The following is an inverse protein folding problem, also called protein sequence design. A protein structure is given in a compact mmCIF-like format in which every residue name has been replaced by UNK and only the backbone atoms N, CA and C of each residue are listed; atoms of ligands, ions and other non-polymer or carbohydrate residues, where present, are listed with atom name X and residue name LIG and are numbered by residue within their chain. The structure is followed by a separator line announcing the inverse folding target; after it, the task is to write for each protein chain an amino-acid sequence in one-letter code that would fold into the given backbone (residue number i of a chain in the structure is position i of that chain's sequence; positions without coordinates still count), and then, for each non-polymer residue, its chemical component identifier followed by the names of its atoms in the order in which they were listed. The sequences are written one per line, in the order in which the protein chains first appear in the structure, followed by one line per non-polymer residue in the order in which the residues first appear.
data_IF_910406744653
#
_entry.id   IF_910406744653
#
_cell.length_a   1.000
_cell.length_b   1.000
_cell.length_c   1.000
_cell.angle_alpha   90.00
_cell.angle_beta   90.00
_cell.angle_gamma   90.00
#
_symmetry.space_group_name_H-M   'P 1'
#
loop_
_entity.id
_entity.type
_entity.pdbx_description
1 polymer ?
#
# COMPACT_ATOMS: atom_id res chain seq x y z
N UNK A 1 3.08 23.68 -12.15
CA UNK A 1 1.84 22.63 -11.40
C UNK A 1 1.14 22.83 -11.00
N UNK A 2 -0.43 22.77 -11.68
CA UNK A 2 -2.10 23.51 -10.62
C UNK A 2 -1.91 21.72 -9.99
N UNK A 3 -2.18 22.00 -8.45
CA UNK A 3 -2.26 21.43 -7.69
C UNK A 3 -4.07 21.06 -7.73
N UNK A 4 -4.20 19.48 -7.49
CA UNK A 4 -5.58 19.30 -7.30
C UNK A 4 -6.60 19.84 -6.16
N UNK A 5 -7.36 20.72 -6.81
CA UNK A 5 -8.50 21.24 -6.12
C UNK A 5 -9.44 20.62 -5.38
N UNK A 6 -9.73 20.26 -4.31
CA UNK A 6 -11.01 19.52 -3.54
C UNK A 6 -12.20 20.54 -3.91
N UNK A 7 -12.78 19.41 -3.97
CA UNK A 7 -14.55 19.90 -4.54
C UNK A 7 -15.39 20.74 -3.46
N UNK A 8 -15.83 21.32 -3.53
CA UNK A 8 -16.56 22.55 -2.44
C UNK A 8 -17.42 21.50 -1.69
N UNK A 9 -18.67 20.75 -2.71
CA UNK A 9 -19.70 19.98 -2.33
C UNK A 9 -19.11 19.00 -1.46
N UNK A 10 -18.29 18.39 -1.91
CA UNK A 10 -17.56 17.23 -1.39
C UNK A 10 -17.16 17.38 -0.34
N UNK A 11 -16.33 18.84 0.38
CA UNK A 11 -16.16 19.35 1.22
C UNK A 11 -16.58 19.22 2.28
N UNK A 12 -17.95 20.38 1.98
CA UNK A 12 -19.37 20.27 2.64
C UNK A 12 -19.65 18.55 3.35
N UNK A 13 -19.98 18.05 2.22
CA UNK A 13 -20.32 16.68 2.97
C UNK A 13 -19.57 15.98 3.68
N UNK A 14 -18.37 15.88 3.89
CA UNK A 14 -17.00 14.85 4.43
C UNK A 14 -17.60 15.94 5.62
N UNK A 15 -17.87 17.58 5.84
CA UNK A 15 -17.27 18.65 7.39
C UNK A 15 -18.90 17.71 7.97
N UNK A 16 -19.92 17.20 7.48
CA UNK A 16 -21.46 16.98 8.16
C UNK A 16 -21.67 17.98 8.98
N UNK A 17 -22.20 17.66 9.61
CA UNK A 17 -22.63 18.39 11.07
C UNK A 17 -21.23 18.78 11.82
N UNK A 18 -20.10 19.81 11.39
CA UNK A 18 -18.95 20.14 12.40
C UNK A 18 -19.44 21.36 12.93
N UNK A 19 -20.82 21.77 13.11
CA UNK A 19 -21.33 23.11 14.21
C UNK A 19 -22.05 22.87 15.10
N UNK A 20 -21.84 22.47 16.21
CA UNK A 20 -22.16 22.38 17.69
C UNK A 20 -22.65 23.24 18.35
N UNK A 21 -23.89 23.93 17.88
CA UNK A 21 -24.84 25.26 18.22
C UNK A 21 -24.81 25.56 19.77
N UNK A 22 -24.90 24.65 20.52
CA UNK A 22 -24.48 24.43 21.97
C UNK A 22 -23.25 24.42 22.64
N UNK A 23 -22.18 24.88 22.32
CA UNK A 23 -21.00 24.32 22.34
C UNK A 23 -20.56 25.87 22.74
N UNK A 24 -19.74 25.97 23.67
CA UNK A 24 -19.02 27.13 24.02
C UNK A 24 -17.64 27.85 23.02
N UNK A 25 -17.35 26.54 22.51
CA UNK A 25 -16.15 26.96 21.67
C UNK A 25 -16.69 27.73 20.24
N UNK A 26 -15.89 29.05 20.27
CA UNK A 26 -16.09 29.50 18.69
C UNK A 26 -16.36 28.76 17.57
N UNK A 27 -16.53 29.46 16.33
CA UNK A 27 -16.95 28.54 15.27
C UNK A 27 -15.86 28.60 14.71
N UNK A 28 -14.85 29.11 14.50
CA UNK A 28 -13.63 28.93 13.83
C UNK A 28 -12.45 28.47 14.18
N UNK A 29 -12.62 28.02 16.09
CA UNK A 29 -11.93 26.70 16.30
C UNK A 29 -13.22 25.31 16.50
N UNK A 30 -14.10 25.30 15.92
CA UNK A 30 -15.08 24.21 15.70
C UNK A 30 -14.71 23.80 14.41
N UNK A 31 -14.45 24.36 13.49
CA UNK A 31 -14.13 24.29 12.03
C UNK A 31 -12.68 24.13 11.84
N UNK A 32 -12.04 24.72 12.55
CA UNK A 32 -10.71 24.16 12.34
C UNK A 32 -10.27 22.76 12.92
N UNK A 33 -10.86 22.61 14.26
CA UNK A 33 -10.88 21.25 14.32
C UNK A 33 -11.85 20.22 13.62
N UNK A 34 -12.41 20.26 13.16
CA UNK A 34 -13.39 19.76 12.09
C UNK A 34 -12.56 18.93 10.72
N UNK A 35 -12.08 20.60 10.14
CA UNK A 35 -10.90 20.20 9.10
C UNK A 35 -9.27 19.78 9.24
N UNK A 36 -9.39 19.92 10.85
CA UNK A 36 -7.84 18.89 11.10
C UNK A 36 -8.13 17.31 11.39
N UNK A 37 -9.09 16.61 11.94
CA UNK A 37 -9.61 15.54 12.07
C UNK A 37 -9.88 14.98 10.52
N UNK A 38 -9.86 16.05 9.45
CA UNK A 38 -10.60 15.39 8.19
C UNK A 38 -9.05 15.19 7.65
N UNK A 39 -8.19 15.70 7.95
CA UNK A 39 -6.96 15.83 7.52
C UNK A 39 -5.82 14.80 8.36
N UNK A 40 -5.76 14.59 9.29
CA UNK A 40 -5.84 13.49 10.27
C UNK A 40 -5.92 11.78 9.50
N UNK A 41 -6.88 12.07 9.66
CA UNK A 41 -8.15 11.08 9.09
C UNK A 41 -7.57 10.47 7.52
N UNK A 42 -7.05 11.31 6.94
CA UNK A 42 -6.63 11.37 5.55
C UNK A 42 -7.70 11.10 4.77
N UNK A 43 -9.11 11.85 5.06
CA UNK A 43 -10.56 11.94 4.20
C UNK A 43 -9.75 12.87 3.44
N UNK A 44 -9.47 14.48 3.96
CA UNK A 44 -8.66 15.08 3.09
C UNK A 44 -7.31 15.01 2.49
N UNK A 45 -6.91 14.94 1.04
CA UNK A 45 -5.74 14.13 0.19
C UNK A 45 -4.81 15.44 0.35
N UNK A 46 -3.15 14.86 1.02
CA UNK A 46 -2.36 16.00 1.39
C UNK A 46 -1.98 16.73 -0.30
N UNK A 47 -1.06 17.22 -0.14
CA UNK A 47 -0.74 18.26 -1.25
C UNK A 47 -1.73 18.80 -2.24
N UNK A 48 -2.90 18.39 -1.70
CA UNK A 48 -4.06 18.73 -2.58
C UNK A 48 -5.01 20.46 -1.98
N UNK A 49 -5.62 21.43 -3.18
CA UNK A 49 -5.41 22.48 -2.63
C UNK A 49 -7.71 22.57 -1.99
N UNK A 50 -7.45 23.03 -1.00
CA UNK A 50 -8.15 23.73 -0.21
C UNK A 50 -9.22 24.57 -1.22
N UNK A 51 -10.72 24.76 -1.16
CA UNK A 51 -11.29 25.84 -2.27
C UNK A 51 -11.41 27.36 -1.12
N UNK A 52 -11.39 28.21 -1.98
CA UNK A 52 -11.51 29.55 -1.66
C UNK A 52 -11.97 29.74 -0.19
N UNK A 53 -11.93 30.97 0.35
CA UNK A 53 -11.93 31.11 1.57
C UNK A 53 -13.84 31.72 1.37
N UNK A 54 -13.82 32.45 -0.41
CA UNK A 54 -15.36 33.30 -0.25
C UNK A 54 -16.16 32.14 -0.65
N UNK A 55 -15.59 31.11 -1.33
CA UNK A 55 -16.04 29.80 -1.73
C UNK A 55 -17.02 29.10 -0.28
N UNK A 56 -16.11 29.03 0.05
CA UNK A 56 -16.52 28.28 1.92
C UNK A 56 -17.49 28.80 2.96
N UNK A 57 -17.59 30.10 2.71
CA UNK A 57 -18.16 30.75 3.24
C UNK A 57 -19.09 30.88 2.91
N UNK A 58 -19.69 31.14 1.70
CA UNK A 58 -20.52 30.74 0.64
C UNK A 58 -21.53 29.62 1.09
N UNK A 59 -20.57 28.45 0.74
CA UNK A 59 -20.88 27.13 0.84
C UNK A 59 -21.64 26.47 2.31
N UNK A 60 -20.93 26.81 3.49
CA UNK A 60 -21.14 26.88 4.98
C UNK A 60 -21.64 27.71 5.57
N UNK A 61 -22.21 28.94 5.06
CA UNK A 61 -23.42 30.01 5.39
C UNK A 61 -22.21 30.75 6.75
N UNK A 62 -21.19 30.81 7.01
CA UNK A 62 -20.41 31.69 7.72
C UNK A 62 -19.70 32.55 7.27
N UNK A 63 -19.39 33.61 8.30
CA UNK A 63 -18.45 34.94 8.00
C UNK A 63 -17.28 34.29 7.26
N UNK A 64 -16.78 35.18 6.47
CA UNK A 64 -15.55 35.00 5.98
C UNK A 64 -14.12 35.23 7.18
N UNK A 65 -14.69 35.67 8.51
CA UNK A 65 -13.18 36.07 9.10
C UNK A 65 -13.48 34.72 10.06
N UNK A 66 -14.91 34.30 10.25
CA UNK A 66 -14.95 33.21 10.82
C UNK A 66 -13.53 32.02 10.32
N UNK A 67 -13.83 31.78 8.79
CA UNK A 67 -13.12 31.00 7.63
C UNK A 67 -11.57 31.12 7.40
N UNK A 68 -10.98 32.57 7.09
CA UNK A 68 -9.79 33.11 7.76
C UNK A 68 -9.30 32.81 8.70
N UNK A 69 -10.00 32.95 10.37
CA UNK A 69 -9.29 32.31 11.66
C UNK A 69 -8.95 31.29 11.49
N UNK A 70 -9.98 30.07 11.25
CA UNK A 70 -9.91 28.61 10.71
C UNK A 70 -8.51 28.28 10.10
N UNK A 71 -8.67 28.59 8.73
CA UNK A 71 -7.54 28.11 8.22
C UNK A 71 -6.33 29.27 8.47
N UNK A 72 -6.24 29.87 9.48
CA UNK A 72 -5.34 30.59 10.11
C UNK A 72 -4.60 29.77 11.10
N UNK A 73 -5.83 28.82 11.97
CA UNK A 73 -5.14 28.20 12.86
C UNK A 73 -4.12 27.03 12.28
N UNK A 74 -4.90 26.83 11.27
CA UNK A 74 -4.52 25.32 10.51
C UNK A 74 -2.79 25.70 10.18
N UNK A 75 -2.48 27.01 9.79
CA UNK A 75 -1.45 27.19 8.83
C UNK A 75 -1.13 27.44 10.36
N UNK A 76 -0.98 28.14 11.54
CA UNK A 76 0.15 28.06 11.96
C UNK A 76 0.44 26.63 12.74
N UNK A 77 -0.80 25.65 13.03
CA UNK A 77 -0.38 24.25 13.46
C UNK A 77 0.50 23.59 12.52
N UNK A 78 0.63 24.22 11.23
CA UNK A 78 1.45 23.16 10.24
C UNK A 78 0.46 22.30 9.48
N UNK A 79 -1.03 22.22 9.34
CA UNK A 79 -1.87 21.80 8.56
C UNK A 79 -1.69 22.12 7.42
N UNK A 80 -1.49 23.57 6.73
CA UNK A 80 -1.70 24.17 5.58
C UNK A 80 -0.89 25.12 5.29
N UNK A 81 -0.20 24.71 4.41
CA UNK A 81 0.86 25.63 3.62
C UNK A 81 -0.05 26.38 2.63
N UNK A 82 -0.06 27.90 2.34
CA UNK A 82 -0.08 28.36 1.70
C UNK A 82 0.87 29.78 1.03
N UNK A 83 0.97 29.78 -0.77
CA UNK A 83 2.11 30.40 -1.34
C UNK A 83 1.46 31.74 -1.92
N UNK A 84 1.47 32.69 -1.80
CA UNK A 84 1.02 33.91 -2.44
C UNK A 84 0.20 33.68 -3.38
N UNK A 85 -1.21 33.76 -4.04
CA UNK A 85 -1.92 33.65 -5.11
C UNK A 85 -2.17 31.93 -5.21
N UNK A 86 -1.98 31.30 -4.64
CA UNK A 86 -1.85 29.32 -5.06
C UNK A 86 -3.09 28.99 -3.99
N UNK A 87 -3.73 29.44 -3.37
CA UNK A 87 -4.74 29.14 -2.13
C UNK A 87 -3.98 28.07 -1.15
N UNK A 88 -4.83 27.72 -0.03
CA UNK A 88 -4.37 27.10 1.08
C UNK A 88 -3.98 25.29 0.35
N UNK A 89 -3.25 24.70 0.55
CA UNK A 89 -2.65 23.24 0.16
C UNK A 89 -2.54 22.61 1.36
N UNK A 90 -3.53 21.05 1.93
CA UNK A 90 -3.36 20.23 2.81
C UNK A 90 -1.58 19.86 3.08
N UNK A 91 -0.81 19.94 4.31
CA UNK A 91 -0.01 19.20 4.55
C UNK A 91 -0.13 18.89 6.10
N UNK A 92 0.74 17.97 6.80
CA UNK A 92 1.20 17.50 7.79
C UNK A 92 2.10 18.18 7.97
N UNK A 93 2.54 18.81 9.79
CA UNK A 93 3.01 19.23 10.43
C UNK A 93 4.42 18.40 10.18
N UNK A 94 5.48 18.51 10.29
CA UNK A 94 7.00 17.77 10.08
C UNK A 94 7.25 17.55 12.05
N UNK A 95 7.28 15.84 11.79
CA UNK A 95 7.13 15.30 12.89
C UNK A 95 8.93 14.76 13.61
N UNK A 96 8.82 15.16 14.57
CA UNK A 96 10.19 14.93 15.05
C UNK A 96 10.61 13.86 14.00
N UNK A 97 12.30 13.85 14.04
CA UNK A 97 11.87 12.57 13.20
C UNK A 97 12.51 11.26 14.13
N UNK A 98 12.49 11.53 15.59
CA UNK A 98 13.25 10.37 16.45
C UNK A 98 11.91 10.48 17.36
N UNK A 99 11.22 10.07 17.52
CA UNK A 99 10.87 9.39 18.75
C UNK A 99 11.39 7.98 18.95
N UNK A 100 12.47 7.84 20.04
CA UNK A 100 12.87 6.77 20.11
C UNK A 100 12.16 5.64 20.26
N UNK A 101 12.10 4.78 19.47
CA UNK A 101 11.06 3.14 20.18
C UNK A 101 11.52 2.64 21.12
N UNK A 102 10.66 2.51 21.90
CA UNK A 102 11.70 2.05 23.43
C UNK A 102 12.20 0.82 23.14
N UNK A 103 13.61 0.66 22.80
CA UNK A 103 14.51 -0.91 23.26
C UNK A 103 14.39 -1.00 24.90
N UNK A 104 13.60 -1.78 24.79
CA UNK A 104 13.46 -3.05 26.00
C UNK A 104 12.28 -2.85 26.56
N UNK A 105 11.78 -3.63 27.36
CA UNK A 105 10.38 -4.15 28.11
C UNK A 105 9.91 -2.20 29.09
N UNK A 106 9.69 -1.98 28.18
CA UNK A 106 8.61 -0.70 28.71
C UNK A 106 7.89 -0.98 29.79
N UNK A 107 7.34 -0.17 30.63
CA UNK A 107 5.73 -0.21 31.47
C UNK A 107 4.66 -0.01 30.61
N UNK A 108 5.05 1.03 29.55
CA UNK A 108 4.70 1.88 28.07
C UNK A 108 3.94 0.97 26.99
N UNK A 109 2.55 0.66 26.82
CA UNK A 109 2.10 -0.03 25.79
C UNK A 109 2.20 0.78 24.18
N UNK A 110 3.13 0.24 23.66
CA UNK A 110 3.47 1.07 22.35
C UNK A 110 2.38 0.92 21.16
N UNK A 111 1.32 1.99 20.98
CA UNK A 111 0.49 2.06 20.16
C UNK A 111 0.49 1.97 19.03
N UNK A 112 2.35 2.95 18.84
CA UNK A 112 2.09 2.97 17.29
C UNK A 112 2.84 1.38 15.99
N UNK A 113 2.62 0.36 16.96
CA UNK A 113 3.33 -0.70 16.31
C UNK A 113 2.23 -1.72 16.16
N UNK A 114 1.52 -2.01 14.98
CA UNK A 114 0.43 -3.02 14.71
C UNK A 114 1.80 -4.23 14.72
N UNK A 115 2.36 -5.08 15.44
CA UNK A 115 2.86 -5.71 15.20
C UNK A 115 3.28 -6.90 16.74
N UNK A 116 2.94 -8.41 17.51
CA UNK A 116 3.09 -9.01 18.19
C UNK A 116 4.23 -9.22 18.45
N UNK A 117 4.87 -9.26 19.73
CA UNK A 117 6.10 -9.63 20.43
C UNK A 117 6.21 -11.26 19.64
N UNK A 118 7.22 -11.71 19.69
CA UNK A 118 7.39 -13.67 19.41
C UNK A 118 6.73 -14.21 20.09
N UNK A 119 5.63 -15.14 19.85
CA UNK A 119 5.56 -16.09 21.20
C UNK A 119 6.61 -17.11 21.10
N UNK A 120 6.22 -18.22 22.03
CA UNK A 120 7.32 -19.33 22.19
C UNK A 120 7.26 -20.29 21.07
N UNK A 121 5.96 -20.42 20.18
CA UNK A 121 5.55 -20.84 18.59
C UNK A 121 6.66 -20.45 17.67
N UNK A 122 7.61 -19.47 17.47
CA UNK A 122 8.20 -18.77 16.81
C UNK A 122 9.62 -19.73 17.50
N UNK A 123 10.23 -20.06 18.37
CA UNK A 123 11.43 -20.18 19.12
C UNK A 123 10.85 -22.21 18.47
N UNK A 124 9.89 -22.25 18.67
CA UNK A 124 9.54 -23.77 18.45
C UNK A 124 10.04 -24.27 17.02
N UNK A 125 9.39 -23.31 16.32
CA UNK A 125 9.31 -23.26 14.70
C UNK A 125 10.89 -23.14 13.85
N UNK A 126 11.62 -22.11 15.09
CA UNK A 126 13.09 -22.22 14.75
C UNK A 126 14.05 -23.36 15.26
N UNK A 127 13.79 -24.14 16.04
CA UNK A 127 14.19 -25.29 16.47
C UNK A 127 14.03 -26.50 15.47
N UNK A 128 12.79 -26.73 14.91
CA UNK A 128 12.30 -27.42 14.29
C UNK A 128 13.06 -27.55 12.65
N UNK A 129 12.78 -26.22 12.47
CA UNK A 129 13.59 -25.56 11.03
C UNK A 129 15.25 -26.05 11.10
N UNK A 130 15.95 -25.81 12.39
CA UNK A 130 16.95 -26.49 12.58
C UNK A 130 17.18 -27.76 12.21
N UNK A 131 16.58 -28.89 12.86
CA UNK A 131 16.70 -30.34 12.17
C UNK A 131 16.05 -30.39 10.86
N UNK A 132 15.58 -29.90 10.19
CA UNK A 132 15.78 -29.93 8.75
C UNK A 132 16.15 -29.26 7.81
N UNK A 133 17.19 -28.15 8.62
CA UNK A 133 18.78 -27.94 7.42
C UNK A 133 19.53 -28.75 6.75
N UNK A 134 19.60 -30.11 7.57
CA UNK A 134 20.76 -30.18 6.99
C UNK A 134 21.18 -30.82 5.30
N UNK A 135 19.94 -31.43 4.96
CA UNK A 135 19.87 -31.50 3.35
C UNK A 135 19.84 -30.44 2.39
N UNK A 136 19.79 -29.29 2.78
CA UNK A 136 19.61 -27.91 1.94
C UNK A 136 21.14 -27.32 2.21
N UNK A 137 22.13 -28.14 3.30
CA UNK A 137 22.97 -27.69 3.53
C UNK A 137 24.06 -28.04 2.45
N UNK A 138 24.23 -29.41 2.27
CA UNK A 138 24.41 -29.95 0.94
C UNK A 138 24.02 -29.38 -0.65
N UNK A 139 23.59 -28.36 -0.97
CA UNK A 139 23.16 -27.69 -1.86
C UNK A 139 23.93 -26.51 -1.60
N UNK A 140 23.43 -25.86 -2.99
CA UNK A 140 24.10 -24.43 -3.75
C UNK A 140 23.46 -23.01 -2.98
N UNK A 141 22.34 -23.70 -2.21
CA UNK A 141 21.37 -22.58 -1.48
C UNK A 141 20.76 -21.50 -2.29
N UNK A 142 21.02 -22.06 -3.77
CA UNK A 142 20.40 -20.68 -4.94
C UNK A 142 19.18 -21.24 -5.42
N UNK A 143 17.93 -20.83 -4.59
CA UNK A 143 16.84 -20.78 -5.36
C UNK A 143 16.17 -19.42 -5.43
N UNK A 144 15.93 -19.02 -6.71
CA UNK A 144 15.60 -17.77 -6.98
C UNK A 144 14.38 -17.76 -6.60
N UNK A 145 13.36 -18.46 -6.40
CA UNK A 145 11.59 -18.33 -5.99
C UNK A 145 11.53 -18.64 -4.52
N UNK A 146 12.41 -19.05 -4.05
CA UNK A 146 12.44 -19.92 -2.42
C UNK A 146 12.63 -21.25 -2.54
N UNK A 147 12.55 -21.79 -1.27
CA UNK A 147 12.50 -22.98 -0.82
C UNK A 147 11.59 -23.51 -1.52
N UNK A 148 11.42 -25.02 -2.30
CA UNK A 148 10.34 -25.52 -3.06
C UNK A 148 9.24 -25.96 -2.09
N UNK A 149 9.36 -26.10 -0.79
CA UNK A 149 8.53 -27.02 0.28
C UNK A 149 7.79 -25.51 0.87
N UNK A 150 8.50 -24.85 0.95
CA UNK A 150 7.88 -23.82 1.25
C UNK A 150 7.02 -22.90 0.66
N UNK A 151 7.24 -23.08 -0.78
CA UNK A 151 5.88 -22.24 -2.13
C UNK A 151 5.05 -23.60 -1.86
N UNK A 152 5.11 -24.63 -1.79
CA UNK A 152 4.50 -25.51 -1.60
C UNK A 152 2.90 -25.40 -0.66
N UNK A 153 3.91 -25.25 0.65
CA UNK A 153 3.05 -24.88 1.86
C UNK A 153 2.02 -23.66 1.75
N UNK A 154 2.62 -22.42 1.08
CA UNK A 154 2.04 -21.14 0.76
C UNK A 154 1.00 -21.46 -0.47
N UNK A 155 1.06 -22.14 -1.28
CA UNK A 155 0.15 -22.77 -2.74
C UNK A 155 -0.90 -23.29 -1.86
N UNK A 156 -0.46 -24.35 -1.18
CA UNK A 156 -1.43 -25.24 -0.61
C UNK A 156 -2.32 -24.30 0.14
N UNK A 157 -2.36 -23.26 1.33
CA UNK A 157 -3.04 -22.26 1.64
C UNK A 157 -3.34 -21.03 1.17
N UNK A 158 -3.55 -21.08 0.14
CA UNK A 158 -4.46 -19.94 -0.94
C UNK A 158 -5.00 -21.04 -1.38
N UNK A 159 -5.18 -22.25 -1.70
CA UNK A 159 -6.53 -23.40 -2.24
C UNK A 159 -7.39 -23.31 -1.71
N UNK A 160 -6.53 -24.11 -0.05
CA UNK A 160 -7.96 -23.53 1.24
C UNK A 160 -8.66 -22.53 1.39
N UNK A 161 -8.02 -20.98 1.03
CA UNK A 161 -8.07 -20.08 0.83
C UNK A 161 -9.43 -20.13 0.07
N UNK A 162 -9.27 -20.42 -1.25
CA UNK A 162 -10.95 -20.92 -2.30
C UNK A 162 -9.32 -19.90 -3.19
N UNK A 163 -8.50 -20.02 -3.28
CA UNK A 163 -8.12 -19.16 -4.34
C UNK A 163 -6.55 -20.56 -5.07
N UNK A 164 -6.82 -21.68 -6.51
CA UNK A 164 -6.58 -22.37 -6.53
C UNK A 164 -4.47 -21.93 -7.01
N UNK A 165 -4.01 -22.59 -6.04
CA UNK A 165 -2.54 -21.78 -6.68
C UNK A 165 -1.97 -22.99 -7.03
N UNK A 166 -0.66 -22.69 -7.57
CA UNK A 166 0.27 -23.66 -7.96
C UNK A 166 1.68 -23.10 -7.41
N UNK A 167 3.00 -23.93 -6.92
CA UNK A 167 3.92 -23.44 -6.15
C UNK A 167 5.40 -22.53 -7.08
N UNK A 168 4.57 -23.16 -8.29
CA UNK A 168 5.58 -21.98 -9.36
C UNK A 168 4.83 -20.35 -9.73
N UNK A 169 3.53 -20.14 -8.79
CA UNK A 169 2.96 -18.91 -9.05
C UNK A 169 3.07 -18.19 -7.97
N UNK A 170 4.12 -18.93 -6.79
CA UNK A 170 4.70 -18.38 -5.73
C UNK A 170 5.76 -17.55 -5.73
N UNK A 171 6.41 -16.73 -5.53
CA UNK A 171 8.01 -16.18 -5.50
C UNK A 171 7.97 -15.78 -4.03
N UNK A 172 9.13 -16.27 -2.99
CA UNK A 172 9.22 -15.47 -1.47
C UNK A 172 10.51 -14.32 -1.86
N UNK A 173 10.11 -13.78 -0.57
CA UNK A 173 11.03 -12.31 -0.85
C UNK A 173 10.82 -11.73 0.33
N UNK A 174 12.07 -10.72 0.98
CA UNK A 174 12.44 -10.57 2.26
C UNK A 174 11.17 -9.16 3.08
N UNK A 175 10.10 -9.39 2.97
CA UNK A 175 9.34 -8.45 3.17
C UNK A 175 8.01 -7.95 2.04
N UNK A 176 7.20 -7.33 2.56
CA UNK A 176 5.78 -7.17 2.14
C UNK A 176 6.37 -5.64 1.50
N UNK A 177 6.45 -4.93 1.87
CA UNK A 177 8.06 -3.57 1.17
C UNK A 177 8.50 -4.04 0.39
N UNK A 178 9.50 -4.87 0.32
CA UNK A 178 10.47 -5.53 -0.62
C UNK A 178 9.43 -6.22 -1.69
N UNK A 179 8.47 -7.16 -1.31
CA UNK A 179 7.70 -7.54 -2.50
C UNK A 179 7.40 -6.34 -3.53
N UNK A 180 6.99 -5.57 -2.87
CA UNK A 180 5.53 -4.49 -3.26
C UNK A 180 7.10 -3.22 -4.40
N UNK A 181 8.24 -3.13 -3.41
CA UNK A 181 9.13 -2.47 -4.51
C UNK A 181 9.73 -3.41 -5.52
N UNK A 182 9.65 -4.60 -5.68
CA UNK A 182 9.90 -5.28 -7.05
C UNK A 182 9.02 -5.58 -7.83
N UNK A 183 7.69 -5.09 -7.72
CA UNK A 183 7.05 -5.18 -8.07
C UNK A 183 6.36 -3.71 -8.59
N UNK A 184 6.92 -3.02 -8.21
CA UNK A 184 6.88 -1.45 -8.66
C UNK A 184 8.61 -1.55 -9.66
N UNK A 185 9.75 -1.84 -9.43
CA UNK A 185 10.64 -2.01 -10.51
C UNK A 185 10.56 -2.49 -11.79
N UNK A 186 9.28 -3.74 -11.57
CA UNK A 186 9.00 -4.89 -12.59
C UNK A 186 8.33 -3.96 -13.76
N UNK A 187 7.25 -3.32 -13.31
CA UNK A 187 6.46 -3.10 -13.57
C UNK A 187 5.47 -1.84 -14.20
N UNK A 188 6.74 -0.82 -13.60
CA UNK A 188 6.61 0.77 -13.51
C UNK A 188 7.54 1.03 -14.20
N UNK A 189 7.91 2.65 -14.61
CA UNK A 189 8.84 3.58 -15.14
C UNK A 189 8.71 4.69 -14.18
N UNK A 190 9.21 5.72 -14.21
CA UNK A 190 9.62 7.24 -13.30
C UNK A 190 8.41 7.87 -14.07
N UNK A 191 7.48 8.43 -13.15
CA UNK A 191 6.12 9.35 -13.61
C UNK A 191 4.99 8.34 -13.45
N UNK A 192 4.97 7.43 -13.88
CA UNK A 192 3.71 6.18 -13.88
C UNK A 192 3.12 6.37 -12.94
N UNK A 193 1.57 6.00 -12.53
CA UNK A 193 0.77 6.35 -12.23
C UNK A 193 0.59 5.06 -11.37
N UNK A 194 -0.19 4.80 -10.02
CA UNK A 194 -0.51 4.00 -8.92
C UNK A 194 -1.67 4.73 -8.30
N UNK A 195 -2.68 4.24 -8.23
CA UNK A 195 -3.83 4.32 -8.02
C UNK A 195 -3.81 3.59 -6.35
N UNK A 196 -4.49 4.28 -5.11
CA UNK A 196 -3.98 3.65 -4.11
C UNK A 196 -5.26 3.74 -3.07
N UNK A 197 -6.20 3.48 -2.20
CA UNK A 197 -6.70 3.95 -1.38
C UNK A 197 -6.31 5.22 -0.38
N UNK A 198 -7.34 5.91 0.13
CA UNK A 198 -7.16 7.30 0.52
C UNK A 198 -7.85 7.30 1.78
N UNK A 199 -7.43 7.85 2.79
CA UNK A 199 -6.00 7.22 3.52
C UNK A 199 -5.61 5.60 3.33
N UNK A 200 -4.42 5.82 3.25
CA UNK A 200 -3.61 4.26 3.07
C UNK A 200 -2.17 4.06 3.81
N UNK A 201 -1.76 2.93 3.64
CA UNK A 201 -0.74 2.68 4.27
C UNK A 201 0.94 3.66 4.29
N UNK A 202 1.25 4.34 4.67
CA UNK A 202 1.99 5.06 4.33
C UNK A 202 3.55 4.89 3.91
N UNK A 203 4.10 3.81 4.17
CA UNK A 203 5.17 2.75 4.02
C UNK A 203 4.80 2.68 1.91
N UNK A 204 3.54 2.49 1.99
CA UNK A 204 3.30 2.03 0.34
C UNK A 204 3.15 3.37 -0.77
N UNK A 205 2.79 4.53 0.02
CA UNK A 205 3.21 5.84 -0.74
C UNK A 205 4.97 6.07 -0.56
N UNK A 206 5.46 5.84 0.42
CA UNK A 206 6.74 5.87 0.27
C UNK A 206 7.53 4.80 -0.67
N UNK A 207 6.93 3.74 -1.21
CA UNK A 207 7.99 2.94 -1.88
C UNK A 207 7.25 2.81 -3.57
N UNK A 208 6.08 4.05 -3.60
CA UNK A 208 5.75 4.06 -4.99
C UNK A 208 6.60 5.62 -5.20
N UNK A 209 6.50 6.45 -4.08
CA UNK A 209 7.63 7.43 -4.65
C UNK A 209 9.26 7.64 -4.68
N UNK A 210 9.29 6.84 -4.19
CA UNK A 210 10.62 5.67 -4.16
C UNK A 210 11.18 5.58 -5.73
N UNK A 211 10.22 5.20 -6.37
CA UNK A 211 9.95 4.56 -7.39
C UNK A 211 9.34 5.48 -8.55
N UNK A 212 10.01 6.70 -8.09
CA UNK A 212 9.72 7.84 -8.90
C UNK A 212 8.88 7.55 -9.67
N UNK A 213 7.43 6.89 -8.78
CA UNK A 213 6.15 6.92 -9.42
C UNK A 213 5.15 7.91 -8.93
N UNK A 214 3.95 8.33 -9.12
CA UNK A 214 3.01 9.15 -9.02
C UNK A 214 1.81 8.42 -7.95
N UNK A 215 1.37 8.41 -6.62
CA UNK A 215 0.33 8.00 -6.06
C UNK A 215 -0.82 8.60 -6.40
N UNK A 216 -1.80 8.35 -6.90
CA UNK A 216 -3.23 9.00 -7.38
C UNK A 216 -4.18 8.06 -6.38
N UNK A 217 -4.78 9.11 -5.00
CA UNK A 217 -5.72 8.47 -4.15
C UNK A 217 -7.05 8.53 -4.25
N UNK A 218 -7.42 7.52 -4.28
CA UNK A 218 -9.16 7.32 -4.24
C UNK A 218 -9.94 7.50 -2.96
N UNK A 219 -10.61 8.22 -2.61
CA UNK A 219 -11.34 8.92 -1.75
C UNK A 219 -12.17 7.64 -0.55
N UNK A 220 -11.61 7.11 0.52
CA UNK A 220 -12.21 5.98 1.19
C UNK A 220 -13.86 6.48 1.82
N UNK A 221 -15.15 6.70 1.37
CA UNK A 221 -16.30 6.61 1.80
C UNK A 221 -16.68 6.54 3.13
N UNK A 222 -17.29 6.72 3.74
CA UNK A 222 -17.77 6.66 5.46
C UNK A 222 -17.86 5.12 5.85
N UNK A 223 -18.12 4.77 4.87
CA UNK A 223 -18.11 2.87 5.08
C UNK A 223 -18.00 2.25 3.62
N UNK A 224 -17.39 1.27 3.73
CA UNK A 224 -16.77 0.14 2.46
C UNK A 224 -15.87 1.19 1.37
N UNK A 225 -16.06 1.14 -0.26
CA UNK A 225 -15.13 1.21 -1.02
C UNK A 225 -15.67 1.83 -2.15
N UNK A 226 -15.19 3.42 -2.55
CA UNK A 226 -15.78 3.87 -3.31
C UNK A 226 -15.44 2.82 -5.03
N UNK A 227 -16.07 1.97 -5.20
CA UNK A 227 -16.24 1.26 -6.59
C UNK A 227 -16.14 2.27 -7.84
N UNK A 228 -17.24 2.94 -7.79
CA UNK A 228 -17.10 3.99 -8.78
C UNK A 228 -16.24 4.93 -9.37
N UNK A 229 -16.24 6.01 -8.14
CA UNK A 229 -14.57 6.60 -7.80
C UNK A 229 -13.55 5.72 -8.35
N UNK A 230 -13.26 4.77 -7.89
CA UNK A 230 -11.79 3.93 -8.53
C UNK A 230 -12.27 3.67 -9.76
N UNK A 231 -13.42 3.26 -10.68
CA UNK A 231 -13.32 2.91 -11.79
C UNK A 231 -12.91 4.46 -12.54
N UNK A 232 -13.84 5.71 -12.06
CA UNK A 232 -13.52 6.67 -12.87
C UNK A 232 -12.31 7.20 -12.66
N UNK A 233 -11.28 7.20 -11.42
CA UNK A 233 -9.73 7.44 -11.37
C UNK A 233 -8.70 6.78 -12.29
N UNK A 234 -9.22 5.16 -12.22
CA UNK A 234 -8.36 4.36 -13.25
C UNK A 234 -8.86 5.33 -14.59
N UNK A 235 -9.73 5.41 -15.11
CA UNK A 235 -10.67 5.77 -16.62
C UNK A 235 -9.52 6.75 -16.85
N UNK A 236 -9.88 7.92 -15.76
CA UNK A 236 -8.80 9.61 -16.33
C UNK A 236 -7.19 9.56 -15.76
N UNK A 237 -6.51 8.62 -15.51
CA UNK A 237 -5.32 8.66 -14.73
C UNK A 237 -4.57 7.34 -15.79
N UNK A 238 -5.13 6.30 -16.27
CA UNK A 238 -4.65 5.27 -17.22
C UNK A 238 -3.44 5.06 -15.99
N UNK A 239 -3.54 4.42 -14.70
CA UNK A 239 -2.93 4.05 -14.12
C UNK A 239 -2.07 2.95 -14.23
N UNK A 240 -0.45 2.58 -14.13
CA UNK A 240 -0.09 1.29 -14.01
C UNK A 240 -0.46 -0.21 -13.50
N UNK A 241 -0.66 0.23 -12.15
CA UNK A 241 -1.24 -0.65 -11.33
C UNK A 241 -1.95 0.25 -10.36
N UNK A 242 -3.01 -0.66 -9.15
CA UNK A 242 -3.60 -0.33 -8.42
C UNK A 242 -3.24 -0.91 -6.54
N UNK A 243 -3.07 -0.44 -6.04
CA UNK A 243 -2.23 -1.13 -5.27
C UNK A 243 -3.24 -1.11 -3.78
N UNK A 244 -4.24 -1.68 -3.12
CA UNK A 244 -5.17 -2.44 -2.44
C UNK A 244 -4.74 -3.04 -1.32
N UNK A 245 -5.64 -2.66 0.14
CA UNK A 245 -5.23 -3.57 1.04
C UNK A 245 -6.90 -4.20 1.24
N UNK A 246 -7.67 -5.09 0.75
CA UNK A 246 -8.88 -5.20 1.15
C UNK A 246 -9.48 -6.20 2.73
N UNK A 247 -8.08 -6.50 3.21
CA UNK A 247 -8.07 -7.25 4.35
C UNK A 247 -7.88 -6.38 5.73
N UNK A 248 -8.58 -6.09 6.55
CA UNK A 248 -8.51 -5.28 7.92
C UNK A 248 -7.58 -4.28 7.13
N UNK A 249 -7.96 -2.91 6.57
CA UNK A 249 -7.08 -2.01 6.01
C UNK A 249 -6.42 -1.22 6.68
N UNK A 250 -5.34 -0.97 6.58
CA UNK A 250 -4.55 -0.08 7.17
C UNK A 250 -4.74 1.35 6.95
N UNK A 251 -5.09 2.54 7.61
CA UNK A 251 -5.26 2.62 9.09
C UNK A 251 -6.86 2.19 9.25
N UNK A 252 -7.69 2.69 8.44
CA UNK A 252 -9.28 2.06 8.97
C UNK A 252 -9.48 1.31 9.77
N UNK A 253 -9.41 0.02 9.76
CA UNK A 253 -9.91 -1.33 10.09
C UNK A 253 -10.68 -2.08 9.58
N UNK A 254 -11.02 -1.56 8.14
CA UNK A 254 -12.14 -2.00 7.36
C UNK A 254 -11.64 -3.31 6.65
N UNK A 255 -13.00 -4.28 6.60
CA UNK A 255 -12.68 -5.13 5.93
C UNK A 255 -13.29 -5.15 4.41
N UNK A 256 -12.77 -5.59 3.12
CA UNK A 256 -13.83 -5.47 2.22
C UNK A 256 -14.50 -6.64 1.89
N UNK A 257 -16.10 -6.11 1.72
CA UNK A 257 -16.92 -7.85 1.76
C UNK A 257 -16.70 -8.24 0.29
N UNK A 258 -17.60 -9.77 0.31
CA UNK A 258 -17.23 -10.05 -0.71
C UNK A 258 -17.69 -9.93 -2.29
N UNK A 259 -19.59 -8.80 -2.22
CA UNK A 259 -19.75 -8.09 -3.54
C UNK A 259 -18.75 -7.09 -3.72
N UNK A 260 -18.07 -6.44 -3.16
CA UNK A 260 -17.17 -4.93 -3.52
C UNK A 260 -15.60 -5.65 -3.88
N UNK A 261 -15.27 -6.70 -3.73
CA UNK A 261 -14.19 -7.57 -4.21
C UNK A 261 -14.27 -7.56 -5.21
N UNK A 262 -15.56 -8.62 -5.96
CA UNK A 262 -16.14 -9.06 -7.14
C UNK A 262 -15.77 -7.36 -8.01
N UNK A 263 -16.63 -6.39 -7.33
CA UNK A 263 -16.50 -5.26 -8.17
C UNK A 263 -15.79 -4.76 -8.52
N UNK A 264 -14.40 -4.51 -7.64
CA UNK A 264 -13.25 -4.48 -7.96
C UNK A 264 -12.54 -4.38 -9.32
N UNK A 265 -12.67 -6.59 -8.81
CA UNK A 265 -11.96 -7.42 -9.71
C UNK A 265 -12.15 -7.09 -11.41
N UNK A 266 -13.75 -7.15 -11.35
CA UNK A 266 -14.12 -6.71 -12.40
C UNK A 266 -14.01 -5.69 -12.94
N UNK A 267 -13.90 -4.53 -12.64
CA UNK A 267 -13.45 -3.09 -12.64
C UNK A 267 -11.68 -3.48 -13.60
N UNK A 268 -11.05 -3.71 -12.53
CA UNK A 268 -9.52 -4.46 -13.06
C UNK A 268 -9.71 -5.16 -14.59
N UNK A 269 -10.51 -6.15 -14.84
CA UNK A 269 -10.42 -6.85 -15.94
C UNK A 269 -10.88 -6.27 -16.90
N UNK A 270 -11.93 -4.89 -16.91
CA UNK A 270 -12.08 -4.30 -17.93
C UNK A 270 -11.63 -3.55 -18.09
N UNK A 271 -10.60 -2.72 -17.31
CA UNK A 271 -9.94 -1.97 -17.68
C UNK A 271 -8.40 -1.94 -17.75
N UNK A 272 -7.81 -3.25 -18.01
CA UNK A 272 -7.00 -4.00 -17.48
C UNK A 272 -5.85 -3.33 -16.83
N UNK A 273 -6.38 -3.23 -15.73
CA UNK A 273 -5.57 -2.56 -14.89
C UNK A 273 -5.06 -3.54 -13.51
N UNK A 274 -3.75 -3.72 -13.50
CA UNK A 274 -3.41 -4.80 -12.79
C UNK A 274 -3.49 -4.33 -11.38
N UNK A 275 -3.55 -4.94 -10.38
CA UNK A 275 -4.05 -5.17 -8.92
C UNK A 275 -2.88 -5.25 -8.18
N UNK A 276 -2.37 -4.86 -7.33
CA UNK A 276 -1.70 -5.15 -6.29
C UNK A 276 -1.98 -5.34 -4.96
N UNK A 277 -2.23 -6.30 -4.60
CA UNK A 277 -3.33 -6.53 -3.11
C UNK A 277 -2.38 -6.77 -2.22
N UNK A 278 -2.38 -6.38 -1.19
CA UNK A 278 -1.97 -6.66 0.03
C UNK A 278 -2.93 -7.41 1.62
N UNK A 279 -2.44 -8.08 1.50
CA UNK A 279 -2.65 -9.43 2.57
C UNK A 279 -2.38 -9.35 3.74
N UNK A 280 -1.20 -8.65 3.84
CA UNK A 280 -0.03 -8.72 4.91
C UNK A 280 -1.31 -8.80 6.34
N UNK A 281 -2.13 -8.43 6.67
CA UNK A 281 -3.41 -8.28 7.52
C UNK A 281 -4.46 -9.45 7.41
N UNK A 282 -4.18 -10.36 6.75
CA UNK A 282 -5.46 -11.00 6.29
C UNK A 282 -5.58 -12.23 7.48
N UNK A 283 -4.09 -12.58 8.59
CA UNK A 283 -4.66 -13.55 9.51
C UNK A 283 -5.53 -13.05 10.79
N UNK A 284 -5.25 -11.14 11.04
CA UNK A 284 -5.12 -10.52 12.06
C UNK A 284 -6.85 -10.29 12.48
N UNK A 285 -7.78 -11.40 12.69
CA UNK A 285 -9.57 -11.72 13.20
C UNK A 285 -9.47 -11.61 14.32
N UNK A 286 -10.44 -11.45 14.81
CA UNK A 286 -11.08 -12.31 16.03
C UNK A 286 -12.39 -12.83 16.05
N UNK A 287 -13.46 -12.64 15.08
CA UNK A 287 -14.72 -13.30 15.44
C UNK A 287 -14.84 -13.94 13.96
N UNK A 288 -14.47 -13.33 13.13
CA UNK A 288 -14.75 -13.86 11.20
C UNK A 288 -13.50 -13.93 10.77
N UNK A 289 -13.35 -14.55 9.80
CA UNK A 289 -11.88 -14.93 8.44
C UNK A 289 -12.72 -13.89 7.91
N UNK A 290 -11.54 -13.13 7.25
CA UNK A 290 -12.34 -11.96 6.01
C UNK A 290 -13.08 -12.87 4.43
N UNK A 291 -13.59 -12.26 3.74
CA UNK A 291 -13.80 -13.37 2.50
C UNK A 291 -12.46 -13.64 1.89
N UNK A 292 -12.68 -14.59 0.69
CA UNK A 292 -11.81 -15.15 -0.03
C UNK A 292 -10.71 -14.28 -0.28
N UNK A 293 -9.71 -14.75 -0.61
CA UNK A 293 -8.78 -13.88 -1.58
C UNK A 293 -8.82 -12.74 -2.85
N UNK A 294 -8.73 -11.89 -2.92
CA UNK A 294 -9.63 -10.57 -3.70
C UNK A 294 -9.22 -11.59 -5.37
N UNK A 295 -8.28 -11.52 -6.08
CA UNK A 295 -7.52 -12.79 -6.76
C UNK A 295 -8.57 -13.89 -7.17
N UNK A 296 -9.64 -14.62 -6.19
CA UNK A 296 -10.68 -15.24 -6.48
C UNK A 296 -11.81 -14.93 -6.99
N UNK A 297 -12.18 -13.86 -6.93
CA UNK A 297 -13.11 -13.28 -7.56
C UNK A 297 -13.43 -12.95 -9.33
N UNK A 298 -12.51 -12.91 -9.82
CA UNK A 298 -12.45 -12.46 -11.24
C UNK A 298 -11.62 -12.85 -11.84
N UNK A 299 -11.00 -14.65 -12.64
CA UNK A 299 -10.33 -15.17 -13.12
C UNK A 299 -9.29 -14.22 -14.22
N UNK A 300 -9.80 -13.40 -15.03
CA UNK A 300 -9.69 -12.28 -15.89
C UNK A 300 -8.84 -11.35 -15.66
N UNK A 301 -8.96 -11.13 -14.12
CA UNK A 301 -8.38 -9.65 -13.54
C UNK A 301 -6.98 -10.23 -13.24
N UNK A 302 -5.97 -9.61 -13.86
CA UNK A 302 -4.56 -9.41 -13.61
C UNK A 302 -4.08 -8.71 -12.13
N UNK A 303 -4.13 -10.00 -11.11
CA UNK A 303 -3.59 -9.92 -9.54
C UNK A 303 -2.32 -10.14 -9.24
N UNK A 304 -1.67 -9.79 -8.62
CA UNK A 304 -0.69 -9.94 -8.06
C UNK A 304 -1.01 -9.75 -6.18
N UNK A 305 -0.84 -10.73 -5.92
CA UNK A 305 -1.31 -11.18 -4.25
C UNK A 305 0.48 -11.01 -3.77
N UNK A 306 0.45 -9.74 -2.45
CA UNK A 306 1.26 -9.89 -1.18
C UNK A 306 1.08 -10.50 -0.03
N UNK A 307 1.24 -11.60 0.75
CA UNK A 307 1.12 -11.99 1.68
C UNK A 307 2.47 -12.11 2.39
N UNK A 308 2.18 -11.71 3.88
CA UNK A 308 3.26 -11.70 5.44
C UNK A 308 2.44 -12.66 6.53
N UNK A 309 3.75 -13.58 6.91
CA UNK A 309 3.73 -14.01 8.63
C UNK A 309 3.86 -12.38 9.22
N UNK A 310 4.61 -11.67 8.43
CA UNK A 310 5.57 -10.74 9.40
C UNK A 310 4.63 -10.07 10.49
N UNK A 311 3.26 -10.08 10.56
CA UNK A 311 2.26 -9.09 11.26
C UNK A 311 1.29 -10.65 12.27
N UNK A 312 1.25 -12.23 11.73
CA UNK A 312 0.73 -12.83 12.13
C UNK A 312 1.46 -13.49 13.41
N UNK A 313 2.67 -13.70 13.52
CA UNK A 313 3.71 -14.51 14.16
C UNK A 313 4.78 -13.48 14.74
N UNK A 314 5.35 -12.45 14.21
CA UNK A 314 6.44 -11.55 14.61
C UNK A 314 6.62 -10.83 13.42
N UNK A 315 6.70 -9.22 14.07
CA UNK A 315 7.19 -8.00 13.77
C UNK A 315 8.51 -8.40 13.06
N UNK A 316 8.40 -8.15 11.85
CA UNK A 316 10.15 -7.62 11.03
C UNK A 316 10.63 -6.62 11.93
N UNK A 317 12.14 -7.30 12.90
CA UNK A 317 12.86 -6.26 12.88
C UNK A 317 13.38 -5.69 12.62
N UNK A 318 13.81 -4.37 11.73
CA UNK A 318 14.22 -3.61 11.15
C UNK A 318 14.84 -2.78 12.00
N UNK A 319 15.57 -2.89 12.71
CA UNK A 319 16.16 -1.33 13.15
C UNK A 319 17.33 -0.93 12.21
N UNK A 320 15.76 0.16 11.70
CA UNK A 320 17.04 1.28 11.00
C UNK A 320 17.23 2.22 12.20
N UNK A 321 18.18 1.42 12.39
CA UNK A 321 19.01 2.14 13.57
C UNK A 321 20.53 1.73 13.52
N UNK A 322 21.04 3.50 12.83
CA UNK A 322 22.59 3.45 12.78
C UNK A 322 23.51 2.90 13.73
N UNK A 323 24.13 1.95 13.84
CA UNK A 323 24.86 1.21 15.02
C UNK A 323 26.02 2.39 15.45
N UNK A 324 26.55 2.77 16.51
CA UNK A 324 27.21 3.64 16.69
C UNK A 324 28.32 2.61 16.18
N UNK A 325 29.37 3.47 15.29
CA UNK A 325 30.35 3.17 14.93
C UNK A 325 31.98 2.70 15.49
N UNK A 326 31.86 2.46 16.23
CA UNK A 326 33.09 1.89 17.69
C UNK A 326 32.87 0.22 17.48
N UNK A 327 33.54 -0.52 17.14
CA UNK A 327 33.70 -2.11 17.29
C UNK A 327 34.36 -2.95 15.96
N UNK A 328 35.12 -3.76 16.39
CA UNK A 328 35.21 -4.34 14.84
C UNK A 328 34.13 -5.39 14.46
N UNK A 329 33.70 -5.26 13.34
CA UNK A 329 32.50 -5.88 13.05
C UNK A 329 32.30 -7.72 13.66
N UNK A 330 31.45 -8.16 13.96
CA UNK A 330 30.59 -9.21 13.37
C UNK A 330 30.10 -9.03 12.50
N UNK A 331 30.54 -9.70 11.22
CA UNK A 331 29.25 -10.30 10.43
C UNK A 331 28.64 -11.60 10.99
N UNK A 332 27.70 -11.28 11.99
CA UNK A 332 27.21 -12.15 12.16
C UNK A 332 25.59 -12.34 11.31
N UNK A 333 26.23 -13.99 10.62
CA UNK A 333 25.10 -14.02 9.37
C UNK A 333 23.85 -14.07 10.67
N UNK A 334 23.07 -13.20 10.31
CA UNK A 334 21.80 -13.39 11.17
C UNK A 334 20.66 -14.31 10.27
N UNK A 335 19.91 -15.30 10.08
CA UNK A 335 19.00 -16.13 10.15
C UNK A 335 17.87 -15.53 10.34
N UNK A 336 16.93 -14.97 9.43
CA UNK A 336 15.58 -14.33 10.16
C UNK A 336 14.91 -14.79 8.44
N UNK A 337 14.43 -16.08 9.07
CA UNK A 337 13.89 -16.50 7.87
C UNK A 337 12.73 -16.07 7.55
N UNK A 338 12.08 -15.22 6.31
CA UNK A 338 11.32 -14.22 6.24
C UNK A 338 10.55 -15.06 5.49
N UNK A 339 8.88 -15.41 5.91
CA UNK A 339 7.72 -15.83 5.10
C UNK A 339 6.97 -14.81 4.82
N UNK A 340 7.21 -14.45 3.17
CA UNK A 340 6.55 -13.20 2.71
C UNK A 340 6.82 -13.36 1.03
N UNK A 341 5.25 -13.55 0.56
CA UNK A 341 5.64 -13.98 -1.08
C UNK A 341 4.90 -13.10 -1.58
N UNK A 342 5.26 -13.33 -3.05
CA UNK A 342 4.18 -12.54 -4.17
C UNK A 342 3.48 -13.48 -4.66
N UNK A 343 2.19 -13.49 -4.73
CA UNK A 343 1.88 -14.74 -6.22
C UNK A 343 1.15 -13.55 -7.19
N UNK A 344 1.80 -14.57 -8.36
CA UNK A 344 0.81 -13.84 -9.31
C UNK A 344 -0.21 -14.64 -10.23
N UNK A 345 -1.61 -14.12 -10.29
CA UNK A 345 -2.67 -14.42 -10.88
C UNK A 345 -2.40 -13.86 -12.64
N UNK A 346 -2.71 -14.84 -13.93
CA UNK A 346 -2.21 -14.97 -14.75
C UNK A 346 -3.60 -15.86 -15.13
N UNK A 347 -5.07 -15.62 -15.62
CA UNK A 347 -5.41 -16.01 -16.87
C UNK A 347 -4.84 -15.87 -18.35
N UNK A 348 -4.28 -16.71 -18.98
CA UNK A 348 -4.26 -16.63 -20.71
C UNK A 348 -2.71 -16.37 -20.87
N UNK A 349 -1.82 -16.08 -20.28
CA UNK A 349 -0.68 -16.03 -20.56
C UNK A 349 0.80 -16.45 -20.53
N UNK A 350 0.40 -17.49 -19.80
CA UNK A 350 1.55 -18.35 -19.24
C UNK A 350 1.40 -19.86 -19.78
N UNK A 351 0.62 -19.51 -21.40
CA UNK A 351 0.93 -20.43 -23.21
C UNK A 351 2.35 -20.05 -23.50
N UNK A 352 2.59 -18.83 -23.66
CA UNK A 352 3.89 -18.14 -24.37
C UNK A 352 4.77 -18.08 -23.80
N UNK A 353 5.37 -19.53 -23.70
CA UNK A 353 6.88 -19.48 -23.30
C UNK A 353 7.90 -18.73 -23.41
N UNK A 354 8.08 -17.72 -22.44
CA UNK A 354 9.25 -16.86 -23.07
C UNK A 354 10.04 -16.74 -21.52
N UNK A 355 10.86 -17.81 -21.38
CA UNK A 355 11.69 -17.84 -20.66
C UNK A 355 12.84 -18.89 -21.03
N UNK A 356 13.72 -18.55 -22.64
CA UNK A 356 15.19 -18.77 -23.14
C UNK A 356 16.12 -17.50 -22.86
N UNK A 357 16.85 -17.55 -21.79
CA UNK A 357 18.15 -16.78 -22.27
C UNK A 357 18.95 -17.92 -23.17
N UNK A 358 19.90 -17.42 -23.87
CA UNK A 358 21.14 -18.19 -24.66
C UNK A 358 22.42 -17.69 -23.72
N UNK A 359 23.40 -18.93 -23.94
CA UNK A 359 24.51 -18.27 -23.12
C UNK A 359 25.48 -17.66 -24.39
N UNK A 360 26.15 -16.30 -24.00
CA UNK A 360 27.21 -15.36 -24.36
C UNK A 360 27.44 -15.55 -26.03
N UNK A 361 27.59 -14.21 -26.28
CA UNK A 361 29.09 -13.61 -27.23
C UNK A 361 29.50 -13.94 -28.81
N UNK A 362 29.74 -13.68 -29.41
CA UNK A 362 29.95 -12.77 -30.19
C UNK A 362 29.50 -12.05 -31.56
N UNK A 363 30.62 -11.30 -31.60
CA UNK A 363 30.71 -10.64 -33.31
C UNK A 363 29.89 -9.99 -33.96
N UNK A 364 29.91 -8.97 -33.93
CA UNK A 364 30.16 -7.71 -34.92
C UNK A 364 28.86 -7.37 -36.00
N UNK A 365 28.02 -6.68 -36.01
CA UNK A 365 27.54 -5.21 -37.35
C UNK A 365 26.52 -5.55 -37.77
N UNK A 366 25.55 -4.59 -37.57
CA UNK A 366 23.83 -4.49 -38.15
C UNK A 366 23.46 -3.91 -37.35
N UNK A 367 23.17 -2.27 -38.03
CA UNK A 367 22.46 -1.51 -37.74
C UNK A 367 21.06 -2.16 -38.00
N UNK A 368 20.08 -1.90 -36.42
CA UNK A 368 18.79 -2.13 -37.12
C UNK A 368 17.68 -1.53 -37.49
N UNK A 369 17.31 -0.85 -38.33
CA UNK A 369 16.03 0.76 -38.48
C UNK A 369 14.48 -0.33 -38.46
N UNK A 370 13.72 0.87 -37.85
CA UNK A 370 12.38 0.65 -37.51
C UNK A 370 11.96 0.38 -39.12
N UNK A 371 11.27 -0.81 -39.71
CA UNK A 371 9.58 -0.29 -39.87
C UNK A 371 8.88 -1.59 -39.71
N UNK A 372 7.56 -1.34 -39.86
CA UNK A 372 6.83 -2.39 -39.25
C UNK A 372 6.00 -2.58 -41.28
N UNK A 373 5.19 -3.96 -40.69
CA UNK A 373 4.86 -4.58 -41.92
C UNK A 373 4.54 -6.03 -41.93
N UNK A 374 3.57 -6.12 -41.65
CA UNK A 374 2.26 -7.48 -41.73
C UNK A 374 2.91 -8.92 -42.67
N UNK A 375 3.12 -10.04 -42.46
CA UNK A 375 2.46 -11.04 -43.33
C UNK A 375 2.04 -12.35 -42.35
N UNK A 376 0.70 -12.78 -42.09
CA UNK A 376 0.18 -13.37 -42.99
C UNK A 376 0.14 -14.68 -43.09
N UNK A 377 -0.54 -16.09 -42.68
CA UNK A 377 -0.28 -17.28 -42.33
C UNK A 377 0.21 -18.00 -44.07
N UNK A 378 0.91 -18.98 -42.94
CA UNK A 378 1.16 -20.07 -43.68
C UNK A 378 1.46 -21.00 -42.98
#
# INVERSE_FOLDING_TARGET
MSARRFGTQSLVRLLGNWQETSSRTPLWRQLAEALRLLILDGRLTLQTRLPGERELAAALNVSRTTIASALGQLREEGFLYSRQGSGSRIVLPERPADLPLPAGISSTLNLSTAALSAGPEVHQAFQHAMTLLPPYLAQTGYDQQGLPVLREAIARRYSERGLPTRPDEVMVVNGALSAFALILRLFTGPGDRVVIDAPTYPMAISAIQGASCRPVGVALPQQGWDCDGLAATIAQTAPRLAWLMPDFHNPTGRCMDAPTRQRVADIAARTRTTLVIDETMADLWYNSPPPPPLASFNPDAAVLTIGSAGKSFWGDYVSAGSAPAHGPSPRLFRPAIRWIWVRRCWSNWLAAGYWKMPPHCCRRGGRCSRRAGTCAKR
#
